data_IF_771628140741
#
_entry.id   IF_771628140741
#
_cell.length_a   1.000
_cell.length_b   1.000
_cell.length_c   1.000
_cell.angle_alpha   90.00
_cell.angle_beta   90.00
_cell.angle_gamma   90.00
#
_symmetry.space_group_name_H-M   'P 1'
#
loop_
_entity.id
_entity.type
_entity.pdbx_description
1 polymer ?
#
# COMPACT_ATOMS: atom_id res chain seq x y z
N UNK A 1 -59.89 -2.99 -21.70
CA UNK A 1 -58.45 -3.26 -21.43
C UNK A 1 -57.47 -2.37 -21.96
N UNK A 2 -57.48 -1.05 -21.57
CA UNK A 2 -56.59 -0.28 -22.23
C UNK A 2 -55.26 -0.25 -20.87
N UNK A 3 -53.82 -0.25 -21.42
CA UNK A 3 -52.85 -0.21 -20.90
C UNK A 3 -52.65 0.86 -20.39
N UNK A 4 -52.63 0.94 -18.69
CA UNK A 4 -51.91 1.81 -18.00
C UNK A 4 -50.64 1.99 -17.33
N UNK A 5 -49.77 1.63 -18.26
CA UNK A 5 -48.40 1.08 -18.24
C UNK A 5 -47.47 2.49 -17.47
N UNK A 6 -47.81 3.90 -17.89
CA UNK A 6 -47.05 4.83 -16.94
C UNK A 6 -47.65 4.80 -15.85
N UNK A 7 -49.08 4.05 -15.18
CA UNK A 7 -49.08 5.06 -13.97
C UNK A 7 -48.03 3.94 -12.72
N UNK A 8 -49.26 2.38 -13.47
CA UNK A 8 -47.93 1.14 -12.93
C UNK A 8 -46.07 1.75 -12.44
N UNK A 9 -45.49 2.14 -13.70
CA UNK A 9 -44.65 2.28 -13.01
C UNK A 9 -44.28 3.32 -12.63
N UNK A 10 -45.26 4.75 -12.56
CA UNK A 10 -44.89 5.68 -11.56
C UNK A 10 -44.93 5.30 -9.75
N UNK A 11 -46.17 4.13 -10.05
CA UNK A 11 -46.52 3.93 -8.49
C UNK A 11 -45.15 3.02 -8.14
N UNK A 12 -44.26 2.21 -9.10
CA UNK A 12 -43.23 0.94 -8.76
C UNK A 12 -42.30 2.37 -8.31
N UNK A 13 -41.59 2.97 -8.68
CA UNK A 13 -41.18 3.78 -8.52
C UNK A 13 -41.11 4.74 -7.21
N UNK A 14 -42.31 5.20 -6.75
CA UNK A 14 -42.90 6.28 -5.42
C UNK A 14 -42.81 4.73 -4.79
N UNK A 15 -43.09 3.50 -4.58
CA UNK A 15 -43.61 2.28 -3.72
C UNK A 15 -42.44 2.85 -2.56
N UNK A 16 -40.79 2.85 -2.43
CA UNK A 16 -40.03 2.57 -1.73
C UNK A 16 -40.19 4.16 -0.91
N UNK A 17 -40.67 4.99 -1.59
CA UNK A 17 -40.47 6.51 -0.76
C UNK A 17 -41.98 6.82 -0.05
N UNK A 18 -43.07 6.38 -0.19
CA UNK A 18 -44.39 5.90 -0.01
C UNK A 18 -44.13 5.23 1.98
N UNK A 19 -43.16 3.65 1.26
CA UNK A 19 -42.91 3.00 2.40
C UNK A 19 -42.32 3.32 3.75
N UNK A 20 -41.77 4.41 3.15
CA UNK A 20 -40.59 5.02 4.27
C UNK A 20 -41.25 6.33 4.67
N UNK A 21 -42.54 6.90 4.39
CA UNK A 21 -43.36 8.29 4.89
C UNK A 21 -42.62 9.78 4.17
N UNK A 22 -42.06 9.55 3.11
CA UNK A 22 -40.93 10.36 2.09
C UNK A 22 -41.94 11.10 1.36
N UNK A 23 -43.19 10.75 0.92
CA UNK A 23 -43.99 11.91 -0.16
C UNK A 23 -44.08 12.95 0.43
N UNK A 24 -44.31 13.81 -0.55
CA UNK A 24 -45.56 14.73 0.01
C UNK A 24 -46.83 14.63 0.06
N UNK A 25 -47.33 15.21 0.65
CA UNK A 25 -48.72 15.44 1.23
C UNK A 25 -49.79 14.64 -0.01
N UNK A 26 -49.62 15.62 -0.89
CA UNK A 26 -50.77 15.92 -2.09
C UNK A 26 -50.36 14.40 -2.69
N UNK A 27 -49.34 14.04 -2.96
CA UNK A 27 -48.61 12.41 -3.58
C UNK A 27 -48.71 11.44 -3.25
N UNK A 28 -49.10 11.51 -1.98
CA UNK A 28 -49.61 10.59 -0.45
C UNK A 28 -50.92 10.43 -0.81
N UNK A 29 -51.72 11.57 -0.92
CA UNK A 29 -53.70 10.92 -1.09
C UNK A 29 -54.02 10.40 -2.65
N UNK A 30 -52.60 10.97 -3.43
CA UNK A 30 -52.91 10.73 -4.85
C UNK A 30 -52.47 9.03 -4.93
N UNK A 31 -51.60 8.42 -4.20
CA UNK A 31 -51.10 7.18 -4.22
C UNK A 31 -52.19 6.36 -3.39
N UNK A 32 -52.26 6.92 -2.13
CA UNK A 32 -53.68 6.08 -1.58
C UNK A 32 -55.12 5.88 -2.77
N UNK A 33 -55.22 6.92 -3.24
CA UNK A 33 -56.67 6.53 -4.29
C UNK A 33 -56.19 5.64 -5.39
N UNK A 34 -55.39 5.48 -5.83
CA UNK A 34 -54.65 4.87 -7.22
C UNK A 34 -54.55 3.63 -6.02
N UNK A 35 -53.92 3.19 -5.20
CA UNK A 35 -53.98 1.57 -4.75
C UNK A 35 -55.55 1.08 -4.03
N UNK A 36 -56.29 1.93 -3.34
CA UNK A 36 -57.50 1.98 -3.45
C UNK A 36 -58.28 1.26 -4.23
N UNK A 37 -58.14 2.14 -5.45
CA UNK A 37 -58.60 1.90 -6.41
C UNK A 37 -58.47 0.75 -7.78
N UNK A 38 -57.44 -0.02 -7.23
CA UNK A 38 -56.72 -0.99 -8.14
C UNK A 38 -56.02 -2.09 -7.02
N UNK A 39 -56.54 -3.46 -6.90
CA UNK A 39 -56.10 -4.97 -6.16
C UNK A 39 -54.62 -5.18 -6.66
N UNK A 40 -53.90 -4.72 -7.89
CA UNK A 40 -52.69 -5.02 -8.14
C UNK A 40 -51.65 -4.21 -7.41
N UNK A 41 -52.58 -2.99 -7.06
CA UNK A 41 -51.23 -2.05 -6.68
C UNK A 41 -51.32 -2.62 -5.02
N UNK A 42 -52.64 -2.50 -4.70
CA UNK A 42 -52.44 -2.99 -3.34
C UNK A 42 -51.67 -4.27 -3.34
N UNK A 43 -51.53 -5.27 -4.28
CA UNK A 43 -50.40 -6.70 -4.01
C UNK A 43 -49.01 -5.91 -3.87
N UNK A 44 -48.78 -5.00 -4.84
CA UNK A 44 -47.11 -4.71 -5.37
C UNK A 44 -46.94 -3.82 -4.00
N UNK A 45 -47.66 -3.35 -3.23
CA UNK A 45 -47.40 -2.46 -1.73
C UNK A 45 -46.92 -3.58 -0.96
N UNK A 46 -47.93 -4.45 -0.45
CA UNK A 46 -47.97 -5.84 0.47
C UNK A 46 -46.59 -6.39 -0.06
N UNK A 47 -46.15 -6.88 -1.23
CA UNK A 47 -44.55 -7.62 -1.68
C UNK A 47 -43.81 -6.54 -0.87
N UNK A 48 -43.51 -5.05 -1.21
CA UNK A 48 -42.57 -4.03 -1.09
C UNK A 48 -42.43 -3.82 0.49
N UNK A 49 -43.10 -4.40 1.13
CA UNK A 49 -43.32 -4.37 2.45
C UNK A 49 -42.09 -5.56 2.97
N UNK A 50 -42.15 -6.83 2.39
CA UNK A 50 -41.19 -7.67 2.38
C UNK A 50 -39.92 -7.43 2.49
N UNK A 51 -39.15 -7.38 3.99
CA UNK A 51 -37.58 -7.43 3.88
C UNK A 51 -37.25 -8.87 2.82
N UNK A 52 -36.16 -8.28 1.56
CA UNK A 52 -35.19 -8.96 1.09
C UNK A 52 -34.48 -9.96 1.91
N UNK A 53 -34.67 -10.96 2.13
CA UNK A 53 -33.46 -11.93 2.80
C UNK A 53 -32.10 -11.49 2.24
N UNK A 54 -31.46 -10.81 2.60
CA UNK A 54 -30.05 -10.55 2.21
C UNK A 54 -29.11 -12.55 2.59
N UNK A 55 -29.15 -12.97 1.78
CA UNK A 55 -28.23 -14.27 2.08
C UNK A 55 -27.02 -13.84 1.83
N UNK A 56 -26.28 -13.85 3.37
CA UNK A 56 -24.66 -13.68 3.78
C UNK A 56 -23.88 -14.16 3.04
N UNK A 57 -23.32 -14.09 1.67
CA UNK A 57 -22.57 -14.97 0.59
C UNK A 57 -21.43 -14.85 1.45
N UNK A 58 -21.59 -16.16 1.87
CA UNK A 58 -20.04 -16.75 3.26
C UNK A 58 -18.80 -17.08 2.02
N UNK A 59 -17.90 -16.53 2.25
CA UNK A 59 -16.53 -16.37 1.52
C UNK A 59 -16.32 -17.55 1.73
N UNK A 60 -16.21 -18.58 1.03
CA UNK A 60 -15.11 -19.98 1.05
C UNK A 60 -13.76 -19.60 0.84
N UNK A 61 -13.01 -18.20 1.07
CA UNK A 61 -11.65 -17.98 0.80
C UNK A 61 -11.38 -17.75 2.22
N UNK A 62 -10.21 -18.73 2.78
CA UNK A 62 -9.83 -18.71 3.87
C UNK A 62 -8.37 -17.56 3.81
N UNK A 63 -9.39 -16.30 4.64
CA UNK A 63 -8.53 -15.00 4.16
C UNK A 63 -6.91 -15.25 4.81
N UNK A 64 -6.93 -16.59 6.03
CA UNK A 64 -5.50 -15.75 6.54
C UNK A 64 -4.56 -16.83 5.93
N UNK A 65 -4.93 -18.38 4.86
CA UNK A 65 -4.19 -18.42 4.40
C UNK A 65 -3.81 -18.05 3.20
N UNK A 66 -4.91 -17.08 2.49
CA UNK A 66 -4.44 -16.30 1.77
C UNK A 66 -3.08 -14.94 1.94
N UNK A 67 -3.63 -14.92 2.94
CA UNK A 67 -2.92 -12.87 3.31
C UNK A 67 -1.46 -13.94 3.75
N UNK A 68 -0.98 -15.33 4.59
CA UNK A 68 -0.03 -15.83 5.13
C UNK A 68 1.01 -16.05 3.70
N UNK A 69 0.30 -16.77 2.57
CA UNK A 69 0.66 -17.24 1.17
C UNK A 69 1.22 -15.72 0.39
N UNK A 70 0.43 -14.45 0.55
CA UNK A 70 1.17 -12.98 -0.07
C UNK A 70 2.22 -12.77 0.60
N UNK A 71 1.85 -12.83 2.43
CA UNK A 71 3.01 -12.25 3.05
C UNK A 71 4.72 -12.76 2.78
N UNK A 72 4.41 -14.41 2.59
CA UNK A 72 5.41 -15.08 2.37
C UNK A 72 6.52 -15.11 1.23
N UNK A 73 5.86 -14.55 -0.40
CA UNK A 73 6.23 -14.14 -1.75
C UNK A 73 7.08 -12.78 -1.56
N UNK A 74 6.24 -12.01 -0.38
CA UNK A 74 6.88 -10.66 -0.10
C UNK A 74 8.26 -10.50 0.88
N UNK A 75 8.11 -11.60 1.64
CA UNK A 75 9.25 -11.80 2.46
C UNK A 75 10.77 -12.32 1.69
N UNK A 76 10.15 -13.21 0.69
CA UNK A 76 11.15 -13.16 -0.29
C UNK A 76 11.92 -12.54 -1.13
N UNK A 77 11.09 -11.44 -1.78
CA UNK A 77 11.15 -10.18 -2.31
C UNK A 77 11.83 -9.42 -1.20
N UNK A 78 11.72 -9.21 -0.17
CA UNK A 78 12.48 -8.62 0.83
C UNK A 78 13.80 -8.68 1.14
N UNK A 79 14.04 -10.38 0.93
CA UNK A 79 15.43 -11.06 1.27
C UNK A 79 16.74 -10.88 0.00
N UNK A 80 15.68 -10.84 -0.83
CA UNK A 80 16.64 -10.59 -2.22
C UNK A 80 17.14 -8.70 -2.56
N UNK A 81 16.02 -7.91 -2.20
CA UNK A 81 16.49 -6.59 -1.77
C UNK A 81 17.33 -6.64 -1.19
N UNK A 82 17.48 -6.77 0.24
CA UNK A 82 18.23 -6.69 1.13
C UNK A 82 19.58 -7.33 0.72
N UNK A 83 19.61 -8.55 0.26
CA UNK A 83 20.76 -9.29 -0.06
C UNK A 83 21.57 -8.61 -1.64
N UNK A 84 20.96 -7.57 -2.18
CA UNK A 84 21.49 -7.31 -3.21
C UNK A 84 22.11 -5.33 -2.59
N UNK A 85 21.28 -4.90 -1.53
CA UNK A 85 21.85 -3.85 -1.17
C UNK A 85 23.19 -4.26 -0.54
N UNK A 86 23.31 -5.17 0.38
CA UNK A 86 24.49 -5.81 0.93
C UNK A 86 25.34 -6.10 -0.56
N UNK A 87 25.33 -6.22 -1.56
CA UNK A 87 25.98 -6.65 -2.81
C UNK A 87 26.85 -5.40 -3.06
N UNK A 88 25.77 -4.47 -3.23
CA UNK A 88 25.92 -2.69 -3.69
C UNK A 88 27.30 -2.43 -2.76
N UNK A 89 26.82 -2.56 -1.44
CA UNK A 89 27.84 -2.22 -0.39
C UNK A 89 28.89 -2.77 -0.62
N UNK A 90 29.22 -4.17 -0.82
CA UNK A 90 30.61 -4.40 -0.87
C UNK A 90 31.46 -3.76 -2.35
N UNK A 91 31.04 -3.78 -3.34
CA UNK A 91 31.36 -3.15 -4.73
C UNK A 91 31.14 -2.00 -4.64
N UNK A 92 31.15 -0.68 -3.78
CA UNK A 92 31.30 0.57 -3.96
C UNK A 92 32.11 0.94 -3.01
N UNK A 93 33.09 1.29 -3.56
CA UNK A 93 34.13 2.27 -2.96
C UNK A 93 34.00 3.77 -3.44
N UNK A 94 33.21 4.72 -2.68
CA UNK A 94 33.41 6.04 -3.46
C UNK A 94 34.24 6.63 -3.96
N UNK A 95 35.23 6.38 -4.18
CA UNK A 95 36.72 6.36 -4.46
C UNK A 95 37.25 6.13 -5.70
N UNK A 96 36.33 4.71 -6.56
CA UNK A 96 37.11 4.54 -7.94
C UNK A 96 35.92 3.62 -8.87
N UNK A 97 34.48 4.19 -8.41
CA UNK A 97 33.48 3.67 -9.55
C UNK A 97 32.14 4.77 -9.27
N UNK A 98 32.55 6.02 -8.96
CA UNK A 98 31.30 7.04 -8.42
C UNK A 98 30.29 7.00 -9.51
N UNK A 99 30.20 6.54 -10.80
CA UNK A 99 29.13 6.46 -11.72
C UNK A 99 28.10 5.13 -11.12
N UNK A 100 28.90 3.71 -11.20
CA UNK A 100 28.23 2.78 -10.80
C UNK A 100 27.42 2.85 -9.86
N UNK A 101 27.93 3.47 -8.45
CA UNK A 101 27.65 3.53 -7.42
C UNK A 101 26.16 4.31 -7.67
N UNK A 102 26.11 5.30 -8.02
CA UNK A 102 25.12 6.41 -7.91
C UNK A 102 24.05 5.67 -9.22
N UNK A 103 23.83 5.12 -10.01
CA UNK A 103 23.31 4.52 -11.08
C UNK A 103 22.50 3.04 -9.95
N UNK A 104 23.21 2.16 -9.19
CA UNK A 104 22.95 0.99 -8.91
C UNK A 104 21.88 1.78 -7.87
N UNK A 105 22.46 2.51 -6.91
CA UNK A 105 21.33 2.88 -5.78
C UNK A 105 20.13 3.47 -6.40
N UNK A 106 20.36 4.18 -7.19
CA UNK A 106 19.37 5.27 -8.41
C UNK A 106 18.33 3.83 -8.73
N UNK A 107 18.87 2.56 -9.23
CA UNK A 107 17.73 2.11 -9.72
C UNK A 107 17.28 0.75 -8.43
N UNK A 108 18.11 0.82 -7.55
CA UNK A 108 17.28 0.37 -6.52
C UNK A 108 16.34 0.75 -5.60
N UNK A 109 16.60 2.10 -5.69
CA UNK A 109 15.82 2.97 -5.02
C UNK A 109 14.08 2.91 -6.24
N UNK A 110 13.91 3.30 -7.43
CA UNK A 110 12.86 2.89 -7.98
C UNK A 110 12.31 1.69 -8.12
N UNK A 111 13.25 0.66 -8.07
CA UNK A 111 12.62 -0.76 -7.48
C UNK A 111 11.88 -1.03 -6.33
N UNK A 112 12.67 -0.49 -5.28
CA UNK A 112 12.23 -0.94 -4.25
C UNK A 112 10.91 -0.30 -3.89
N UNK A 113 10.60 1.28 -4.49
CA UNK A 113 9.86 1.48 -4.17
C UNK A 113 8.44 1.68 -5.12
N UNK A 114 9.01 1.40 -6.53
CA UNK A 114 7.70 0.60 -6.90
C UNK A 114 7.00 -0.68 -6.73
N UNK A 115 7.73 -1.31 -5.90
CA UNK A 115 7.30 -2.86 -5.35
C UNK A 115 6.64 -2.50 -4.07
N UNK A 116 7.12 -1.78 -2.87
CA UNK A 116 6.54 -1.70 -1.73
C UNK A 116 5.64 -0.64 -1.88
N UNK A 117 5.94 0.38 -2.54
CA UNK A 117 5.31 1.87 -2.50
C UNK A 117 5.15 2.60 -1.05
N UNK A 118 6.10 2.09 -0.06
CA UNK A 118 6.18 2.66 1.43
C UNK A 118 7.86 3.52 0.92
N UNK A 119 8.49 4.25 1.55
CA UNK A 119 9.17 5.27 1.50
C UNK A 119 10.35 4.79 2.82
N UNK A 120 9.21 4.05 3.73
CA UNK A 120 9.98 3.88 4.88
C UNK A 120 10.96 2.71 4.80
N UNK A 121 10.10 1.44 3.64
CA UNK A 121 10.65 0.58 3.75
C UNK A 121 11.72 0.63 2.76
N UNK A 122 11.82 1.72 1.80
CA UNK A 122 12.63 1.61 0.53
C UNK A 122 13.94 2.34 1.63
N UNK A 123 13.89 3.02 2.61
CA UNK A 123 15.24 3.97 3.14
C UNK A 123 15.16 2.22 4.03
N UNK A 124 14.81 1.51 4.85
CA UNK A 124 15.47 0.58 5.57
C UNK A 124 16.42 -0.12 4.55
N UNK A 125 15.80 -0.69 3.70
CA UNK A 125 16.53 -1.71 2.26
C UNK A 125 17.74 -0.81 1.89
N UNK A 126 17.84 0.53 1.87
CA UNK A 126 19.04 0.94 1.28
C UNK A 126 19.68 1.42 1.83
N UNK A 127 19.32 2.31 3.30
CA UNK A 127 20.04 2.34 4.92
C UNK A 127 21.16 1.09 5.47
N UNK A 128 20.06 0.34 6.27
CA UNK A 128 20.60 0.04 6.98
C UNK A 128 21.58 -1.26 6.72
N UNK A 129 21.87 -1.99 4.95
CA UNK A 129 23.03 -2.72 5.13
C UNK A 129 23.68 -2.63 4.88
N UNK A 130 24.01 -1.16 4.17
CA UNK A 130 25.35 -0.07 4.22
C UNK A 130 26.11 0.37 5.64
N UNK A 131 24.88 0.59 6.48
CA UNK A 131 25.31 0.91 7.95
C UNK A 131 25.91 0.21 8.97
N UNK A 132 25.37 -1.21 8.86
CA UNK A 132 25.95 -2.11 9.11
C UNK A 132 26.67 -2.78 8.77
N UNK A 133 27.28 -3.05 7.38
CA UNK A 133 28.19 -3.48 6.93
C UNK A 133 29.40 -2.86 7.03
N UNK A 134 29.00 -1.14 6.81
CA UNK A 134 30.51 -0.06 7.15
C UNK A 134 30.47 0.20 8.70
N UNK A 135 29.56 -0.21 9.85
CA UNK A 135 30.10 -0.33 10.97
C UNK A 135 30.96 -1.71 11.51
N UNK A 136 30.53 -2.74 10.84
CA UNK A 136 30.74 -4.26 11.14
C UNK A 136 32.53 -4.02 10.94
N UNK A 137 32.67 -3.75 9.63
CA UNK A 137 34.02 -3.37 8.49
C UNK A 137 34.67 -2.37 9.52
N UNK A 138 34.30 -1.47 10.06
CA UNK A 138 35.09 -0.52 10.85
C UNK A 138 35.83 -1.29 12.16
N UNK A 139 34.68 -1.82 12.88
CA UNK A 139 35.08 -2.63 14.04
C UNK A 139 35.89 -3.65 13.55
N UNK A 140 36.00 -4.44 12.65
CA UNK A 140 36.65 -5.56 12.44
C UNK A 140 37.91 -5.00 12.33
N UNK A 141 38.35 -4.10 11.61
CA UNK A 141 39.73 -3.35 11.59
C UNK A 141 39.92 -3.20 12.68
N UNK A 142 39.30 -2.65 13.85
CA UNK A 142 39.94 -2.41 15.25
C UNK A 142 40.16 -3.90 15.79
N UNK A 143 39.86 -4.74 15.45
CA UNK A 143 40.05 -5.93 16.21
C UNK A 143 41.13 -6.74 15.45
N UNK A 144 41.23 -6.59 14.61
CA UNK A 144 42.68 -6.87 14.06
C UNK A 144 44.01 -6.02 14.15
N UNK A 145 44.04 -5.00 15.19
CA UNK A 145 44.91 -4.21 15.01
C UNK A 145 45.66 -3.45 14.32
N UNK A 146 44.51 -3.08 13.15
CA UNK A 146 44.84 -1.84 11.73
C UNK A 146 45.37 -0.81 12.16
N UNK A 147 44.92 -0.72 13.14
CA UNK A 147 44.89 0.62 14.19
C UNK A 147 46.01 1.07 15.03
N UNK A 148 46.35 2.21 14.84
CA UNK A 148 47.91 2.14 16.17
C UNK A 148 47.17 1.63 17.51
N UNK A 149 48.01 1.49 18.07
CA UNK A 149 47.90 1.37 19.84
C UNK A 149 47.89 2.43 20.51
N UNK A 150 47.64 3.67 19.75
CA UNK A 150 47.30 4.88 20.73
C UNK A 150 45.52 4.83 20.61
N UNK A 151 45.03 3.82 19.65
CA UNK A 151 43.11 4.51 19.45
C UNK A 151 42.36 3.43 20.83
N UNK A 152 41.79 4.26 21.63
CA UNK A 152 40.65 3.87 22.20
C UNK A 152 39.78 3.44 21.80
N UNK A 153 39.01 2.02 21.97
CA UNK A 153 37.86 1.35 21.59
C UNK A 153 36.43 2.62 21.69
N UNK A 154 36.62 2.65 22.69
CA UNK A 154 35.36 3.60 22.75
C UNK A 154 35.25 4.90 21.67
N UNK A 155 36.71 6.20 21.48
CA UNK A 155 36.56 6.39 20.52
C UNK A 155 36.27 6.26 19.28
N UNK A 156 36.89 4.94 18.70
CA UNK A 156 36.91 4.20 17.75
C UNK A 156 35.43 4.04 17.41
N UNK A 157 34.84 3.32 18.12
CA UNK A 157 33.19 2.72 17.78
C UNK A 157 32.33 4.19 17.28
N UNK A 158 32.26 4.97 18.44
CA UNK A 158 32.08 6.28 18.12
C UNK A 158 32.24 7.19 16.95
N UNK A 159 33.55 7.31 16.81
CA UNK A 159 33.89 7.40 14.86
C UNK A 159 33.05 6.90 13.61
N UNK A 160 32.89 5.20 14.59
CA UNK A 160 32.72 4.21 13.29
C UNK A 160 31.39 4.46 12.96
N UNK A 161 30.71 4.48 13.99
CA UNK A 161 29.39 4.69 14.47
C UNK A 161 28.77 6.10 13.75
N UNK A 162 29.60 7.29 13.17
CA UNK A 162 29.06 8.80 12.50
C UNK A 162 29.69 8.12 11.18
N UNK A 163 30.94 7.78 10.89
CA UNK A 163 31.34 7.42 9.87
C UNK A 163 30.58 6.78 8.57
N UNK A 164 30.40 5.46 9.61
CA UNK A 164 29.13 4.58 8.80
C UNK A 164 27.09 4.89 8.60
N UNK A 165 26.90 5.57 9.52
CA UNK A 165 25.68 6.82 9.25
C UNK A 165 26.07 7.81 8.30
N UNK A 166 27.00 8.55 8.09
CA UNK A 166 27.58 9.06 7.04
C UNK A 166 27.08 8.90 5.82
N UNK A 167 28.09 7.55 5.71
CA UNK A 167 28.33 6.63 4.36
C UNK A 167 27.25 6.34 3.94
N UNK A 168 26.26 5.50 5.08
CA UNK A 168 24.67 5.21 4.58
C UNK A 168 24.01 6.49 3.88
N UNK A 169 24.04 7.61 4.82
CA UNK A 169 22.83 8.63 4.39
C UNK A 169 23.45 8.77 2.71
N UNK A 170 24.71 8.89 2.27
CA UNK A 170 24.59 8.95 0.94
C UNK A 170 24.86 8.25 -0.01
N UNK A 171 24.44 7.02 0.21
CA UNK A 171 23.82 5.96 -0.64
C UNK A 171 22.62 5.69 -0.64
N UNK A 172 21.93 6.46 0.40
CA UNK A 172 20.29 6.59 0.49
C UNK A 172 19.72 7.73 -0.01
N UNK A 173 20.59 9.07 -0.46
CA UNK A 173 20.33 9.94 -0.96
C UNK A 173 19.69 9.34 -2.62
N UNK A 174 20.95 8.72 -3.00
CA UNK A 174 20.34 8.21 -4.55
C UNK A 174 19.49 7.27 -4.83
N UNK A 175 19.19 6.32 -3.18
CA UNK A 175 18.10 5.62 -3.51
C UNK A 175 16.46 6.15 -3.32
N UNK A 176 17.02 8.04 -2.88
CA UNK A 176 15.91 8.24 -2.46
C UNK A 176 15.07 8.96 -3.90
N UNK A 177 16.47 9.79 -5.05
CA UNK A 177 16.12 10.21 -6.28
C UNK A 177 15.74 9.06 -6.84
N UNK A 178 16.08 7.69 -6.77
CA UNK A 178 14.84 6.48 -7.46
C UNK A 178 13.60 6.67 -6.89
N UNK A 179 13.82 6.69 -5.66
CA UNK A 179 12.34 6.86 -5.07
C UNK A 179 11.39 7.66 -5.64
N UNK A 180 11.39 8.91 -5.77
CA UNK A 180 10.93 9.75 -6.49
C UNK A 180 10.77 9.67 -7.81
N UNK A 181 11.59 9.05 -8.60
CA UNK A 181 11.49 8.65 -9.87
C UNK A 181 10.49 7.64 -10.09
N UNK A 182 10.42 6.84 -9.16
CA UNK A 182 9.45 5.43 -9.06
C UNK A 182 7.92 5.91 -8.94
N UNK A 183 7.73 7.14 -7.72
CA UNK A 183 6.32 7.99 -7.91
C UNK A 183 6.06 8.84 -8.55
N UNK A 184 6.98 9.08 -9.63
CA UNK A 184 6.41 10.00 -10.84
C UNK A 184 5.82 9.21 -11.58
N UNK A 185 6.76 8.09 -12.03
CA UNK A 185 6.20 6.90 -12.81
C UNK A 185 5.04 6.64 -12.68
N UNK A 186 4.32 6.25 -11.14
CA UNK A 186 3.18 6.32 -11.13
C UNK A 186 1.86 7.19 -11.15
N UNK A 187 2.60 8.49 -10.86
CA UNK A 187 1.72 9.57 -10.83
C UNK A 187 1.37 9.56 -12.18
N UNK A 188 2.44 9.44 -13.60
CA UNK A 188 2.11 9.28 -14.99
C UNK A 188 1.20 8.47 -15.62
N UNK A 189 0.86 7.31 -14.62
CA UNK A 189 0.20 6.48 -15.27
C UNK A 189 -1.35 6.44 -14.35
N UNK A 190 -1.71 7.06 -13.96
CA UNK A 190 -2.82 7.67 -13.17
C UNK A 190 -3.67 8.37 -14.22
#
# INVERSE_FOLDING_TARGET
MSNNIPVRSIIEDLLPLYNEDLLSEETKEWMDEEIHNNKEYEELVEYSKVPIEIEEVVSDVDEEKLFQKINRKLAYFQIIFVGLSFLLALGTSILNESFGFILSYTVLGVVTFLFYRDLKIAFIISFFPIFLWSLGENLFDYMKGNLGDDVKFLSHFFLSLVGSAFLSIIHYVFALVGNIIGWLILKVKE
#
